data_IF_187443060330
#
_entry.id   IF_187443060330
#
_cell.length_a   1.000
_cell.length_b   1.000
_cell.length_c   1.000
_cell.angle_alpha   90.00
_cell.angle_beta   90.00
_cell.angle_gamma   90.00
#
_symmetry.space_group_name_H-M   'P 1'
#
loop_
_entity.id
_entity.type
_entity.pdbx_description
1 polymer ?
#
# COMPACT_ATOMS: atom_id res chain seq x y z
N UNK A 1 -12.74 12.77 -28.95
CA UNK A 1 -12.26 11.95 -29.32
C UNK A 1 -12.01 11.14 -27.46
N UNK A 2 -12.09 10.42 -27.43
CA UNK A 2 -11.73 9.58 -25.60
C UNK A 2 -10.09 9.88 -25.92
N UNK A 3 -9.66 10.48 -25.17
CA UNK A 3 -8.02 10.41 -24.61
C UNK A 3 -7.80 9.10 -23.75
N UNK A 4 -7.77 8.00 -23.87
CA UNK A 4 -7.60 6.91 -22.98
C UNK A 4 -6.18 7.15 -22.98
N UNK A 5 -5.57 8.10 -21.89
CA UNK A 5 -4.37 8.08 -21.41
C UNK A 5 -4.56 6.78 -20.04
N UNK A 6 -3.41 6.12 -20.99
CA UNK A 6 -2.96 4.90 -19.49
C UNK A 6 -1.41 5.52 -19.36
N UNK A 7 -2.29 6.39 -18.60
CA UNK A 7 -0.68 6.86 -17.84
C UNK A 7 0.40 5.72 -17.24
N UNK A 8 1.69 6.22 -16.60
CA UNK A 8 2.19 5.36 -15.85
C UNK A 8 1.12 4.65 -14.74
N UNK A 9 0.66 3.22 -14.61
CA UNK A 9 0.31 2.70 -13.78
C UNK A 9 1.06 2.65 -12.39
N UNK A 10 0.90 3.58 -11.36
CA UNK A 10 1.54 3.93 -10.32
C UNK A 10 1.74 2.32 -9.52
N UNK A 11 2.81 1.99 -9.42
CA UNK A 11 3.24 0.66 -8.46
C UNK A 11 2.03 0.17 -7.51
N UNK A 12 1.25 -0.80 -7.19
CA UNK A 12 0.44 -1.17 -5.90
C UNK A 12 1.35 -1.13 -4.76
N UNK A 13 0.32 -0.84 -3.34
CA UNK A 13 0.70 -0.40 -2.32
C UNK A 13 1.90 -1.36 -2.17
N UNK A 14 1.50 -2.45 -2.54
CA UNK A 14 2.44 -3.67 -1.81
C UNK A 14 3.66 -3.66 -2.68
N UNK A 15 4.02 -3.48 -3.49
CA UNK A 15 5.48 -2.96 -4.58
C UNK A 15 6.22 -2.05 -4.15
N UNK A 16 5.25 -1.06 -3.61
CA UNK A 16 5.62 0.05 -2.73
C UNK A 16 6.32 0.28 -1.53
N UNK A 17 5.54 -0.53 -0.68
CA UNK A 17 6.24 -0.90 0.83
C UNK A 17 7.19 -1.85 0.51
N UNK A 18 7.16 -2.63 -0.75
CA UNK A 18 8.47 -4.10 -0.61
C UNK A 18 9.79 -3.32 -1.12
N UNK A 19 9.48 -2.12 -2.13
CA UNK A 19 10.89 -1.79 -2.60
C UNK A 19 11.16 -0.29 -1.61
N UNK A 20 10.68 0.11 -0.70
CA UNK A 20 10.75 1.37 0.08
C UNK A 20 10.54 2.64 -0.45
N UNK A 21 9.45 2.50 -1.23
CA UNK A 21 9.40 3.67 -2.60
C UNK A 21 8.58 5.00 -1.30
N UNK A 22 9.12 5.25 -0.82
CA UNK A 22 8.16 6.59 0.60
C UNK A 22 7.38 7.20 -0.55
N UNK A 23 8.01 7.97 -1.49
CA UNK A 23 6.98 9.08 -2.41
C UNK A 23 5.89 8.50 -3.61
N UNK A 24 6.12 7.26 -3.29
CA UNK A 24 4.93 6.44 -4.43
C UNK A 24 3.84 5.63 -3.22
N UNK A 25 4.27 5.57 -2.15
CA UNK A 25 3.44 5.32 -1.10
C UNK A 25 2.85 6.63 -0.46
N UNK A 26 3.35 7.54 -0.65
CA UNK A 26 2.48 8.82 -0.29
C UNK A 26 1.25 9.32 -1.14
N UNK A 27 1.89 9.32 -2.53
CA UNK A 27 1.11 9.50 -3.49
C UNK A 27 0.05 8.70 -3.84
N UNK A 28 -0.14 7.03 -3.30
CA UNK A 28 -1.03 6.05 -3.68
C UNK A 28 -2.23 6.31 -2.73
N UNK A 29 -1.56 6.35 -1.03
CA UNK A 29 -2.09 6.95 0.24
C UNK A 29 -3.41 8.34 -0.16
N UNK A 30 -2.43 9.57 -1.24
CA UNK A 30 -3.40 10.40 -1.16
C UNK A 30 -4.54 10.22 -2.58
N UNK A 31 -4.26 9.43 -3.20
CA UNK A 31 -4.94 9.05 -4.25
C UNK A 31 -6.97 7.96 -3.87
N UNK A 32 -6.15 7.75 -2.57
CA UNK A 32 -7.04 6.92 -1.77
C UNK A 32 -7.01 5.35 -1.66
N UNK A 33 -5.95 5.04 -1.99
CA UNK A 33 -5.16 3.47 -2.00
C UNK A 33 -5.55 2.93 -0.75
N UNK A 34 -6.16 1.45 -0.88
CA UNK A 34 -6.32 1.05 0.68
C UNK A 34 -5.59 0.47 1.30
N UNK A 35 -4.84 1.10 2.35
CA UNK A 35 -3.31 0.50 3.20
C UNK A 35 -3.90 -0.27 3.38
N UNK A 36 -4.99 -1.15 3.88
CA UNK A 36 -5.02 -2.36 4.15
C UNK A 36 -5.44 -3.59 3.03
N UNK A 37 -5.68 -3.15 1.87
CA UNK A 37 -5.49 -4.22 0.86
C UNK A 37 -4.79 -5.51 1.07
N UNK A 38 -5.88 -6.54 0.73
CA UNK A 38 -4.97 -8.11 0.66
C UNK A 38 -4.69 -8.40 -0.67
N UNK A 39 -3.46 -8.90 -0.85
CA UNK A 39 -2.81 -9.60 -2.29
C UNK A 39 -3.47 -10.42 -1.93
N UNK A 40 -3.17 -11.55 -3.69
CA UNK A 40 -3.84 -12.99 -3.27
C UNK A 40 -3.07 -14.07 -2.58
N UNK A 41 -1.80 -13.71 -1.37
CA UNK A 41 -1.22 -14.09 -0.30
C UNK A 41 -2.27 -14.26 0.78
N UNK A 42 -3.14 -13.15 0.99
CA UNK A 42 -3.76 -12.54 2.00
C UNK A 42 -2.66 -11.27 2.36
N UNK A 43 -1.90 -10.66 2.10
CA UNK A 43 -1.12 -10.07 3.09
C UNK A 43 -1.15 -8.26 2.30
N UNK A 44 -0.94 -7.97 3.45
CA UNK A 44 -0.89 -6.68 3.67
C UNK A 44 -0.41 -5.69 2.90
N UNK A 45 0.04 -4.26 2.45
CA UNK A 45 0.77 -3.52 2.35
C UNK A 45 2.19 -3.53 3.27
N UNK A 46 1.85 -3.61 4.71
CA UNK A 46 2.25 -3.88 5.62
C UNK A 46 3.04 -5.12 6.26
N UNK A 47 2.50 -5.63 5.50
CA UNK A 47 3.41 -6.89 5.63
C UNK A 47 4.64 -7.38 4.63
N UNK A 48 4.20 -6.34 3.85
CA UNK A 48 5.63 -6.56 2.50
C UNK A 48 7.05 -5.13 2.86
N UNK A 49 5.97 -4.03 4.11
CA UNK A 49 6.96 -3.09 4.12
C UNK A 49 8.57 -3.61 4.70
N UNK A 50 8.88 -2.93 4.03
CA UNK A 50 10.44 -2.70 4.41
C UNK A 50 10.11 -1.76 6.31
N UNK A 51 11.40 -1.73 6.98
CA UNK A 51 11.58 -1.16 7.98
C UNK A 51 11.11 0.55 7.67
N UNK A 52 11.82 0.82 6.91
CA UNK A 52 11.70 2.05 6.60
C UNK A 52 10.73 3.10 6.78
N UNK A 53 9.44 2.38 5.70
CA UNK A 53 8.41 2.59 5.36
C UNK A 53 7.60 2.07 6.28
N UNK A 54 7.64 1.39 7.07
CA UNK A 54 6.76 0.73 7.71
C UNK A 54 6.02 1.25 8.68
N UNK A 55 6.15 2.63 9.49
CA UNK A 55 5.76 3.52 10.41
C UNK A 55 4.64 4.53 9.43
N UNK A 56 5.73 4.96 8.06
CA UNK A 56 4.48 5.56 7.07
C UNK A 56 3.05 5.06 6.71
N UNK A 57 2.99 3.74 6.47
CA UNK A 57 2.07 3.07 6.18
C UNK A 57 1.60 3.12 7.49
N UNK A 58 2.21 2.71 9.06
CA UNK A 58 1.09 2.53 10.31
C UNK A 58 0.65 3.82 10.37
N UNK A 59 1.07 4.86 10.14
CA UNK A 59 0.58 6.86 10.29
C UNK A 59 -0.81 6.61 9.69
N UNK A 60 -1.07 5.71 8.70
CA UNK A 60 -2.12 5.92 7.59
C UNK A 60 -3.42 4.93 8.19
N UNK A 61 -3.11 4.48 9.31
CA UNK A 61 -3.69 2.90 9.87
C UNK A 61 -3.71 1.77 9.03
N UNK A 62 -3.04 1.86 8.35
CA UNK A 62 -2.25 0.20 7.98
C UNK A 62 -1.98 -0.68 9.25
N UNK A 63 -2.11 -1.32 9.07
CA UNK A 63 -2.56 -3.08 9.74
C UNK A 63 -1.84 -4.01 9.03
N UNK A 64 -1.41 -4.72 9.85
CA UNK A 64 -0.61 -6.37 9.02
C UNK A 64 -2.08 -7.34 8.91
N UNK A 65 -2.41 -8.42 8.43
CA UNK A 65 -3.05 -9.08 8.10
C UNK A 65 -3.23 -9.88 9.56
N UNK A 66 -2.61 -10.25 10.10
CA UNK A 66 -2.48 -10.46 11.52
C UNK A 66 -3.64 -9.55 12.89
N UNK A 67 -2.81 -8.55 12.56
CA UNK A 67 -3.48 -7.21 13.41
C UNK A 67 -5.39 -6.93 12.72
N UNK A 68 -5.40 -7.14 11.85
CA UNK A 68 -6.65 -7.22 10.96
C UNK A 68 -7.51 -8.16 11.30
N UNK A 69 -6.99 -9.27 11.43
CA UNK A 69 -7.81 -10.54 11.61
C UNK A 69 -8.02 -11.23 13.47
N UNK A 70 -7.49 -9.98 14.45
CA UNK A 70 -7.52 -9.84 15.60
C UNK A 70 -8.48 -8.53 16.58
N UNK A 71 -9.14 -8.08 15.42
CA UNK A 71 -10.25 -7.24 15.44
C UNK A 71 -11.67 -8.56 16.27
N UNK A 72 -12.29 -8.75 17.02
CA UNK A 72 -13.03 -9.40 17.85
C UNK A 72 -14.03 -9.36 16.85
#
# INVERSE_FOLDING_TARGET
MLQIYVGPTLPSLHESASWGQKGNIELLIANGANVNAKDEAGKTPLDSATSEVADLIRKHGGKTAKELKADP
#
